data_IF_499265488560
#
_entry.id   IF_499265488560
#
_cell.length_a   1.000
_cell.length_b   1.000
_cell.length_c   1.000
_cell.angle_alpha   90.00
_cell.angle_beta   90.00
_cell.angle_gamma   90.00
#
_symmetry.space_group_name_H-M   'P 1'
#
loop_
_entity.id
_entity.type
_entity.pdbx_description
1 polymer ?
#
# COMPACT_ATOMS: atom_id res chain seq x y z
N UNK A 1 19.56 -9.34 0.22
CA UNK A 1 19.05 -7.86 0.01
C UNK A 1 17.44 -7.82 -0.06
N UNK A 2 16.35 -7.97 0.37
CA UNK A 2 14.82 -8.35 0.45
C UNK A 2 14.53 -7.32 -1.40
N UNK A 3 14.33 -8.72 -2.00
CA UNK A 3 13.45 -8.05 -3.38
C UNK A 3 12.76 -7.12 -3.46
N UNK A 4 12.27 -6.77 -4.27
CA UNK A 4 11.42 -5.63 -5.25
C UNK A 4 9.96 -5.90 -4.45
N UNK A 5 9.42 -6.87 -4.83
CA UNK A 5 8.43 -7.65 -4.51
C UNK A 5 7.91 -7.83 -2.62
N UNK A 6 8.94 -8.16 -1.82
CA UNK A 6 8.70 -8.44 -0.76
C UNK A 6 8.92 -6.32 -0.35
N UNK A 7 9.68 -5.64 -0.50
CA UNK A 7 9.63 -4.43 -0.37
C UNK A 7 8.10 -3.94 -0.60
N UNK A 8 7.75 -4.11 -1.64
CA UNK A 8 6.42 -3.45 -2.37
C UNK A 8 5.73 -4.31 -1.34
N UNK A 9 5.43 -5.70 -0.65
CA UNK A 9 4.71 -6.31 0.40
C UNK A 9 4.47 -5.95 1.55
N UNK A 10 5.51 -5.66 2.22
CA UNK A 10 5.85 -4.89 3.48
C UNK A 10 5.46 -3.14 3.37
N UNK A 11 6.41 -2.58 2.90
CA UNK A 11 5.94 -1.20 2.39
C UNK A 11 4.33 -0.68 2.09
N UNK A 12 3.92 -1.58 1.47
CA UNK A 12 2.55 -1.59 1.11
C UNK A 12 1.93 -1.76 2.14
N UNK A 13 1.71 -2.96 2.62
CA UNK A 13 1.06 -3.41 3.74
C UNK A 13 1.22 -2.22 4.76
N UNK A 14 2.34 -1.62 5.27
CA UNK A 14 2.40 -0.21 6.16
C UNK A 14 1.91 0.75 5.61
N UNK A 15 1.38 1.00 3.90
CA UNK A 15 0.94 2.40 3.57
C UNK A 15 -0.24 2.23 3.57
N UNK A 16 -1.38 1.32 3.79
CA UNK A 16 -2.55 0.67 3.56
C UNK A 16 -3.43 1.56 4.89
N UNK A 17 -3.00 2.20 5.95
CA UNK A 17 -4.07 2.86 7.27
C UNK A 17 -3.34 4.69 6.37
N UNK A 18 -2.62 4.76 5.30
CA UNK A 18 -2.81 6.13 5.17
C UNK A 18 -4.36 6.39 4.27
N UNK A 19 -5.33 7.40 4.51
CA UNK A 19 -6.24 7.47 4.70
C UNK A 19 -7.02 8.27 2.90
N UNK A 20 -6.18 7.63 1.75
CA UNK A 20 -6.28 8.26 0.96
C UNK A 20 -7.11 7.08 -0.28
N UNK A 21 -7.85 5.99 0.26
CA UNK A 21 -8.38 5.47 -0.24
C UNK A 21 -10.23 5.44 -0.22
N UNK A 22 -10.48 5.93 -1.19
CA UNK A 22 -11.77 6.64 -1.51
C UNK A 22 -12.25 5.18 -1.51
N UNK A 23 -13.63 5.52 -0.31
CA UNK A 23 -14.60 4.57 0.21
C UNK A 23 -15.46 3.84 -1.42
N UNK A 24 -15.09 3.79 -2.50
CA UNK A 24 -15.53 3.54 -3.80
C UNK A 24 -14.84 2.48 -4.41
N UNK A 25 -13.92 1.70 -4.12
CA UNK A 25 -13.09 0.67 -4.23
C UNK A 25 -14.59 -0.37 -4.19
N UNK A 26 -15.00 -1.68 -5.08
CA UNK A 26 -15.89 -2.66 -4.91
C UNK A 26 -15.00 -2.92 -3.86
N UNK A 27 -16.10 -3.04 -2.24
CA UNK A 27 -16.30 -3.56 -1.17
C UNK A 27 -16.25 -4.97 -1.33
N UNK A 28 -15.31 -5.86 -1.55
CA UNK A 28 -15.50 -7.84 -1.93
C UNK A 28 -15.71 -7.74 -0.37
N UNK A 29 -17.13 -8.19 -0.14
CA UNK A 29 -17.85 -9.36 0.79
C UNK A 29 -16.79 -10.02 1.95
N UNK A 30 -15.77 -10.53 0.86
CA UNK A 30 -14.78 -11.56 1.20
C UNK A 30 -13.62 -11.28 1.52
N UNK A 31 -12.12 -11.08 2.26
CA UNK A 31 -11.04 -10.71 2.45
C UNK A 31 -11.31 -12.01 3.74
N UNK A 32 -9.74 -13.04 3.79
CA UNK A 32 -10.45 -14.07 4.80
C UNK A 32 -9.10 -13.66 5.78
N UNK A 33 -9.73 -13.90 6.73
CA UNK A 33 -9.08 -13.48 7.97
C UNK A 33 -7.29 -14.18 7.84
N UNK A 34 -6.49 -13.44 8.06
CA UNK A 34 -5.34 -13.78 8.70
C UNK A 34 -4.96 -14.75 10.21
N UNK A 35 -5.80 -14.03 11.23
CA UNK A 35 -6.42 -14.83 12.61
C UNK A 35 -7.88 -14.07 13.06
N UNK A 36 -8.83 -14.61 12.66
CA UNK A 36 -9.71 -14.77 14.37
C UNK A 36 -11.37 -13.99 13.41
N UNK A 37 -12.29 -13.52 14.03
CA UNK A 37 -13.63 -12.99 14.08
C UNK A 37 -13.83 -12.27 13.37
N UNK A 38 -14.72 -11.89 12.23
CA UNK A 38 -14.79 -10.91 10.88
C UNK A 38 -16.24 -10.70 11.14
N UNK A 39 -16.54 -9.47 12.24
CA UNK A 39 -17.31 -8.26 12.43
C UNK A 39 -17.46 -7.40 12.62
N UNK A 40 -16.27 -6.89 13.10
CA UNK A 40 -15.71 -5.67 13.07
C UNK A 40 -14.55 -4.41 12.21
N UNK A 41 -14.66 -4.90 10.69
CA UNK A 41 -13.22 -4.15 10.60
C UNK A 41 -13.50 -3.19 9.14
N UNK A 42 -13.12 -2.04 9.13
CA UNK A 42 -13.07 -0.80 8.54
C UNK A 42 -11.48 -0.87 7.87
N UNK A 43 -11.53 -0.71 6.37
CA UNK A 43 -9.73 -0.28 5.74
C UNK A 43 -9.30 -1.53 5.32
N UNK A 44 -10.00 -2.23 4.71
CA UNK A 44 -9.47 -3.63 4.12
C UNK A 44 -9.21 -3.15 2.40
N UNK A 45 -8.34 -2.63 1.88
CA UNK A 45 -8.09 -1.68 0.57
C UNK A 45 -7.21 -2.90 -0.20
N UNK A 46 -7.14 -2.94 -1.20
CA UNK A 46 -6.48 -4.22 -2.05
C UNK A 46 -5.22 -4.34 -2.09
N UNK A 47 -5.02 -5.35 -2.79
CA UNK A 47 -3.26 -6.33 -2.41
C UNK A 47 -2.30 -4.83 -2.25
N UNK A 48 -1.38 -5.30 -1.29
CA UNK A 48 -0.02 -4.27 -0.39
C UNK A 48 0.37 -3.79 -2.01
N UNK A 49 0.55 -2.47 -2.43
CA UNK A 49 1.13 -1.33 -2.99
C UNK A 49 0.52 -1.04 -4.18
N UNK A 50 -0.96 -1.28 -4.18
CA UNK A 50 -1.63 -0.50 -5.14
C UNK A 50 -2.70 0.49 -4.59
N UNK A 51 -3.44 1.28 -5.15
CA UNK A 51 -4.53 1.75 -4.38
C UNK A 51 -5.58 2.46 -5.48
N UNK A 52 -7.03 2.64 -5.10
CA UNK A 52 -7.75 3.44 -5.81
C UNK A 52 -8.00 4.73 -5.82
N UNK A 53 -7.75 6.19 -6.70
CA UNK A 53 -8.37 7.11 -5.92
C UNK A 53 -9.17 7.54 -7.48
N UNK A 54 -10.32 8.79 -7.24
CA UNK A 54 -10.89 9.62 -7.61
C UNK A 54 -10.35 11.01 -8.67
N UNK A 55 -10.34 10.87 -10.11
CA UNK A 55 -10.42 12.36 -10.19
C UNK A 55 -11.76 13.67 -9.82
N UNK A 56 -11.40 14.51 -9.95
CA UNK A 56 -12.77 15.77 -9.88
C UNK A 56 -13.80 15.34 -10.72
N UNK A 57 -13.28 14.49 -11.85
CA UNK A 57 -14.42 13.99 -12.84
C UNK A 57 -14.79 13.05 -12.87
N UNK A 58 -14.70 12.34 -11.66
CA UNK A 58 -15.22 11.24 -11.24
C UNK A 58 -14.44 9.85 -11.57
N UNK A 59 -13.83 9.67 -12.13
CA UNK A 59 -12.65 9.00 -13.03
C UNK A 59 -12.09 7.98 -11.80
N UNK A 60 -11.70 6.65 -11.90
CA UNK A 60 -11.61 5.61 -10.91
C UNK A 60 -10.07 5.51 -11.88
N UNK A 61 -8.28 5.89 -10.99
CA UNK A 61 -7.62 5.55 -11.48
C UNK A 61 -6.67 4.67 -10.06
N UNK A 62 -6.18 4.02 -10.86
CA UNK A 62 -4.97 2.69 -9.95
C UNK A 62 -3.65 3.54 -9.51
N UNK A 63 -3.07 3.59 -8.52
CA UNK A 63 -1.85 4.46 -8.32
C UNK A 63 -0.98 3.46 -7.31
N UNK A 64 0.25 3.39 -7.67
CA UNK A 64 0.94 2.74 -7.62
C UNK A 64 1.76 3.63 -5.70
N UNK A 65 0.60 2.68 -4.76
CA UNK A 65 1.14 3.58 -2.85
C UNK A 65 1.70 2.44 -2.18
N UNK A 66 3.12 3.16 -1.75
CA UNK A 66 3.69 2.33 -1.08
C UNK A 66 4.39 2.99 -0.04
N UNK A 67 5.06 3.08 1.34
CA UNK A 67 5.72 3.89 1.40
C UNK A 67 7.32 3.71 1.04
N UNK A 68 7.37 4.73 0.90
CA UNK A 68 8.95 4.74 0.72
C UNK A 68 10.46 4.03 1.46
N UNK A 69 10.24 4.10 2.75
CA UNK A 69 10.87 3.21 4.04
C UNK A 69 9.43 3.33 5.22
N UNK A 70 9.66 2.25 5.90
CA UNK A 70 9.58 1.96 7.07
C UNK A 70 10.06 2.26 8.22
N UNK A 71 11.88 2.62 8.08
CA UNK A 71 12.91 3.13 9.04
C UNK A 71 12.22 4.34 9.33
N UNK A 72 11.49 4.25 10.76
CA UNK A 72 11.79 5.68 11.59
C UNK A 72 12.35 5.36 12.82
N UNK A 73 12.49 6.73 13.77
CA UNK A 73 13.96 6.75 14.38
C UNK A 73 12.82 6.23 15.55
N UNK A 74 11.35 6.95 15.60
CA UNK A 74 10.36 7.17 16.58
C UNK A 74 10.10 5.21 16.87
N UNK A 75 9.09 4.99 17.67
CA UNK A 75 8.28 3.57 18.12
C UNK A 75 7.06 4.21 18.90
N UNK A 76 6.62 4.70 18.23
CA UNK A 76 4.85 5.43 18.26
C UNK A 76 3.81 4.44 19.02
N UNK A 77 3.41 4.06 19.83
CA UNK A 77 2.40 2.59 20.26
C UNK A 77 1.06 2.74 19.30
N UNK A 78 0.90 3.65 18.10
CA UNK A 78 0.07 3.87 17.62
C UNK A 78 0.31 4.08 16.20
N UNK A 79 1.53 3.84 15.88
CA UNK A 79 2.19 3.58 14.73
C UNK A 79 2.25 1.93 13.93
N UNK A 80 1.39 1.80 13.30
CA UNK A 80 1.55 0.67 12.40
C UNK A 80 2.91 -0.07 12.20
N UNK A 81 3.76 0.78 11.91
CA UNK A 81 4.99 -0.14 12.22
C UNK A 81 5.73 0.10 13.77
N UNK A 82 5.34 0.19 14.78
CA UNK A 82 5.33 -0.23 15.68
C UNK A 82 5.91 -1.68 15.75
N UNK A 83 6.94 -1.76 16.60
CA UNK A 83 7.59 -3.43 16.68
C UNK A 83 8.14 -4.02 15.23
N UNK A 84 7.53 -3.61 14.33
CA UNK A 84 8.13 -3.88 13.29
C UNK A 84 9.55 -4.39 12.97
N UNK A 85 9.70 -5.97 13.24
CA UNK A 85 11.33 -6.46 12.83
C UNK A 85 11.83 -6.23 11.47
N UNK A 86 10.85 -5.97 10.17
CA UNK A 86 11.18 -5.85 9.06
C UNK A 86 11.44 -4.77 8.33
N UNK A 87 12.44 -3.98 8.90
CA UNK A 87 12.78 -2.53 8.34
C UNK A 87 13.09 -2.53 6.93
N UNK A 88 12.62 -1.94 5.87
CA UNK A 88 12.63 -1.94 4.52
C UNK A 88 12.92 -0.14 4.33
N UNK A 89 13.90 -0.05 3.15
CA UNK A 89 13.42 1.11 2.09
C UNK A 89 13.45 0.89 0.53
N UNK A 90 12.91 2.13 -0.41
CA UNK A 90 13.65 1.61 -1.63
C UNK A 90 14.96 2.72 -1.76
N UNK A 91 15.37 2.27 -2.66
CA UNK A 91 16.50 3.53 -3.17
C UNK A 91 15.84 4.37 -4.21
N UNK A 92 16.06 5.60 -4.42
CA UNK A 92 15.07 6.45 -5.36
C UNK A 92 14.78 6.00 -7.24
N UNK A 93 16.25 5.06 -7.16
CA UNK A 93 16.16 4.58 -8.54
C UNK A 93 15.65 3.09 -8.66
N UNK A 94 15.62 2.44 -7.82
CA UNK A 94 14.63 1.20 -7.46
C UNK A 94 13.15 1.42 -7.52
N UNK A 95 12.95 2.46 -6.97
CA UNK A 95 11.40 2.86 -6.91
C UNK A 95 10.85 3.59 -8.40
N UNK A 96 12.07 4.23 -8.50
CA UNK A 96 11.24 4.77 -10.03
C UNK A 96 10.81 4.03 -11.04
N UNK A 97 11.85 2.38 -10.95
CA UNK A 97 12.12 1.53 -11.73
C UNK A 97 10.77 0.81 -11.95
N UNK A 98 10.28 0.54 -10.53
CA UNK A 98 9.38 -0.20 -10.23
C UNK A 98 8.01 0.38 -10.93
N UNK A 99 7.81 1.92 -10.53
CA UNK A 99 6.99 2.44 -10.88
C UNK A 99 6.71 2.68 -12.40
N UNK A 100 7.86 2.84 -13.05
CA UNK A 100 8.08 2.84 -14.39
C UNK A 100 7.53 1.88 -15.43
N UNK A 101 8.28 0.62 -14.72
CA UNK A 101 7.44 -0.65 -15.19
C UNK A 101 6.00 -1.31 -14.80
N UNK A 102 5.49 -0.72 -13.98
CA UNK A 102 3.88 -0.78 -13.37
C UNK A 102 3.25 -0.03 -14.53
N UNK A 103 3.83 1.51 -14.67
CA UNK A 103 3.10 2.26 -15.47
C UNK A 103 2.79 1.54 -17.18
N UNK A 104 4.06 0.88 -17.79
CA UNK A 104 4.46 0.63 -19.13
C UNK A 104 3.45 -0.46 -18.85
N UNK A 105 3.29 -1.34 -17.81
CA UNK A 105 2.31 -2.13 -18.49
C UNK A 105 0.73 -1.97 -17.76
N UNK A 106 0.59 -0.61 -18.26
CA UNK A 106 -0.54 -0.18 -17.69
C UNK A 106 -1.64 -0.87 -16.39
N UNK A 107 -0.54 -1.47 -15.25
CA UNK A 107 -1.28 -1.90 -14.40
C UNK A 107 -1.54 -0.47 -12.97
N UNK A 108 -0.83 0.85 -13.67
CA UNK A 108 -1.00 1.57 -12.43
C UNK A 108 -1.02 3.43 -13.47
N UNK A 109 -1.76 3.87 -13.07
CA UNK A 109 -1.66 6.07 -13.81
C UNK A 109 -0.77 6.79 -12.96
N UNK A 110 -0.65 6.43 -11.75
CA UNK A 110 -0.22 7.30 -10.72
C UNK A 110 0.76 6.71 -9.98
N UNK A 111 1.38 7.90 -9.16
CA UNK A 111 2.13 7.44 -7.67
C UNK A 111 1.76 8.19 -6.22
N UNK A 112 1.90 7.50 -5.19
CA UNK A 112 1.29 7.92 -4.35
C UNK A 112 2.60 7.65 -3.45
#
# INVERSE_FOLDING_TARGET
MPSTLEKIRVLGENSKYDICASTASSRTTKYPKLFGDSKKWIGATASAGICHSYTPDGRCMSLFKTLYTNKCIYNCKYCFSHGCKRKMSFTPEEYARTFMKLYSMNTVEGVF
#
